data_IF_146861994532
#
_entry.id   IF_146861994532
#
_cell.length_a   1.000
_cell.length_b   1.000
_cell.length_c   1.000
_cell.angle_alpha   90.00
_cell.angle_beta   90.00
_cell.angle_gamma   90.00
#
_symmetry.space_group_name_H-M   'P 1'
#
loop_
_entity.id
_entity.type
_entity.pdbx_description
1 polymer ?
#
# COMPACT_ATOMS: atom_id res chain seq x y z
N UNK A 1 -3.28 22.10 14.61
CA UNK A 1 -2.89 21.82 13.16
C UNK A 1 -1.29 20.81 13.48
N UNK A 2 -1.66 19.47 12.89
CA UNK A 2 -0.08 19.24 12.98
C UNK A 2 0.42 20.12 11.94
N UNK A 3 1.68 20.26 12.61
CA UNK A 3 2.45 21.08 11.93
C UNK A 3 3.72 20.70 10.89
N UNK A 4 2.82 20.51 9.42
CA UNK A 4 4.01 20.66 8.25
C UNK A 4 2.67 19.43 7.43
N UNK A 5 1.85 19.09 7.72
CA UNK A 5 0.30 18.66 5.91
C UNK A 5 -0.48 19.81 5.12
N UNK A 6 0.24 20.14 4.31
CA UNK A 6 -0.48 20.69 3.27
C UNK A 6 -1.79 20.11 2.12
N UNK A 7 -2.69 20.61 1.91
CA UNK A 7 -3.67 19.99 1.45
C UNK A 7 -3.93 20.85 0.43
N UNK A 8 -4.18 20.55 -0.99
CA UNK A 8 -4.25 20.77 -2.17
C UNK A 8 -6.00 20.78 -2.79
N UNK A 9 -6.84 21.54 -3.36
CA UNK A 9 -7.87 21.01 -4.00
C UNK A 9 -7.46 20.79 -5.51
N UNK A 10 -7.85 20.12 -6.19
CA UNK A 10 -7.48 19.84 -7.43
C UNK A 10 -8.71 19.46 -8.38
N UNK A 11 -9.87 19.63 -7.58
CA UNK A 11 -11.46 19.36 -8.32
C UNK A 11 -11.38 17.79 -9.12
N UNK A 12 -11.19 17.24 -8.65
CA UNK A 12 -11.49 16.06 -9.40
C UNK A 12 -11.09 14.92 -7.87
N UNK A 13 -12.64 13.58 -7.78
CA UNK A 13 -12.16 12.81 -6.47
C UNK A 13 -10.94 11.92 -7.22
N UNK A 14 -9.85 11.84 -5.63
CA UNK A 14 -8.32 11.31 -6.22
C UNK A 14 -8.91 9.62 -5.53
N UNK A 15 -8.15 8.66 -6.21
CA UNK A 15 -9.03 7.49 -6.41
C UNK A 15 -7.27 6.69 -5.47
N UNK A 16 -6.26 7.10 -6.34
CA UNK A 16 -4.86 7.01 -6.37
C UNK A 16 -3.80 7.76 -6.08
N UNK A 17 -2.81 7.89 -5.34
CA UNK A 17 -1.94 8.50 -5.05
C UNK A 17 -0.23 7.67 -4.70
N UNK A 18 0.68 8.65 -5.74
CA UNK A 18 1.79 6.85 -5.60
C UNK A 18 3.20 8.15 -5.48
N UNK A 19 4.42 7.84 -4.31
CA UNK A 19 5.75 8.46 -4.90
C UNK A 19 6.21 7.94 -6.33
N UNK A 20 7.02 8.69 -6.65
CA UNK A 20 8.33 8.04 -7.81
C UNK A 20 9.09 7.56 -7.43
N UNK A 21 9.77 6.85 -7.25
CA UNK A 21 10.36 5.87 -6.62
C UNK A 21 11.95 6.57 -6.49
N UNK A 22 12.63 7.13 -5.66
CA UNK A 22 13.92 7.25 -5.37
C UNK A 22 15.04 6.66 -5.47
N UNK A 23 16.05 6.97 -6.18
CA UNK A 23 17.42 5.86 -5.74
C UNK A 23 17.61 6.03 -4.16
N UNK A 24 17.94 5.01 -4.14
CA UNK A 24 18.59 4.74 -2.77
C UNK A 24 19.92 4.91 -2.78
N UNK A 25 20.63 5.84 -3.38
CA UNK A 25 22.02 6.33 -3.05
C UNK A 25 21.17 7.85 -3.21
N UNK A 26 20.31 8.24 -3.61
CA UNK A 26 19.85 9.64 -3.78
C UNK A 26 19.41 9.96 -1.92
N UNK A 27 20.26 11.24 -1.42
CA UNK A 27 20.30 11.59 -0.56
C UNK A 27 18.67 13.03 -0.55
N UNK A 28 18.48 12.99 -1.61
CA UNK A 28 17.17 13.70 -1.94
C UNK A 28 16.02 13.10 -1.42
N UNK A 29 14.76 13.73 -0.58
CA UNK A 29 13.45 13.12 -0.41
C UNK A 29 13.03 13.02 -1.55
N UNK A 30 11.86 12.20 -1.64
CA UNK A 30 10.73 12.42 -2.18
C UNK A 30 10.31 13.36 -3.40
N UNK A 31 10.08 13.98 -4.40
CA UNK A 31 9.67 15.32 -4.98
C UNK A 31 8.45 15.19 -5.82
N UNK A 32 8.32 14.14 -6.21
CA UNK A 32 7.34 14.00 -7.71
C UNK A 32 5.97 13.02 -7.17
N UNK A 33 5.16 12.95 -7.53
CA UNK A 33 4.22 11.73 -7.11
C UNK A 33 3.08 12.01 -8.08
N UNK A 34 2.39 10.62 -8.63
CA UNK A 34 1.66 10.48 -9.48
C UNK A 34 0.19 10.49 -8.66
N UNK A 35 -1.30 10.87 -9.30
CA UNK A 35 -2.37 10.67 -9.06
C UNK A 35 -3.25 9.80 -9.84
N UNK A 36 -4.35 9.22 -9.69
CA UNK A 36 -5.42 8.37 -10.79
C UNK A 36 -6.90 9.26 -9.87
N UNK A 37 -7.52 10.10 -10.57
CA UNK A 37 -8.84 10.62 -10.41
C UNK A 37 -9.96 9.09 -10.68
N UNK A 38 -11.19 8.93 -10.09
CA UNK A 38 -12.11 8.23 -10.37
C UNK A 38 -13.97 8.81 -10.01
N UNK A 39 -14.64 8.50 -10.45
CA UNK A 39 -16.08 8.75 -10.17
C UNK A 39 -15.89 10.89 -11.18
N UNK A 40 -15.28 10.93 -11.72
CA UNK A 40 -15.46 11.94 -12.48
C UNK A 40 -15.72 11.94 -14.42
N UNK A 41 -16.70 12.87 -14.98
CA UNK A 41 -17.16 12.57 -16.50
C UNK A 41 -15.90 12.46 -16.77
N UNK A 42 -14.53 13.39 -16.89
CA UNK A 42 -13.07 12.92 -17.51
C UNK A 42 -12.05 12.81 -16.30
N UNK A 43 -12.10 11.21 -16.09
CA UNK A 43 -11.19 10.79 -15.07
C UNK A 43 -9.37 11.03 -16.40
N UNK A 44 -8.77 11.25 -15.21
CA UNK A 44 -6.69 11.39 -15.46
C UNK A 44 -5.69 10.77 -14.20
N UNK A 45 -5.11 10.81 -15.17
CA UNK A 45 -3.78 10.61 -14.60
C UNK A 45 -2.99 11.80 -14.73
N UNK A 46 -2.00 12.03 -13.62
CA UNK A 46 -1.63 13.70 -13.26
C UNK A 46 -0.49 12.88 -12.39
N UNK A 47 0.73 14.05 -12.96
CA UNK A 47 2.03 13.94 -12.18
C UNK A 47 2.24 15.11 -11.43
N UNK A 48 2.67 15.50 -10.50
CA UNK A 48 2.29 16.61 -9.68
C UNK A 48 4.34 16.66 -8.99
N UNK A 49 4.67 17.55 -8.84
CA UNK A 49 6.16 18.11 -8.51
C UNK A 49 5.84 19.03 -7.30
N UNK A 50 6.47 18.55 -6.60
CA UNK A 50 6.98 19.63 -4.70
C UNK A 50 7.83 20.46 -5.00
N UNK A 51 8.51 21.48 -4.90
CA UNK A 51 9.18 22.36 -4.85
C UNK A 51 10.08 22.25 -3.79
N UNK A 52 11.95 22.28 -4.07
CA UNK A 52 12.59 22.16 -3.02
C UNK A 52 12.37 23.08 -1.76
N UNK A 53 12.67 22.97 -0.57
CA UNK A 53 13.21 24.22 0.63
C UNK A 53 14.25 24.88 0.07
N UNK A 54 14.18 25.74 -1.08
CA UNK A 54 14.81 27.02 -1.17
C UNK A 54 15.50 27.09 -2.48
N UNK A 55 14.77 28.70 -3.00
CA UNK A 55 15.09 29.59 -3.62
C UNK A 55 13.76 29.94 -4.67
N UNK A 56 12.98 30.44 -4.42
CA UNK A 56 12.54 31.70 -5.46
C UNK A 56 11.30 32.47 -4.66
N UNK A 57 11.68 33.38 -4.37
CA UNK A 57 11.87 34.86 -5.52
C UNK A 57 10.63 35.24 -6.19
N UNK A 58 9.83 36.15 -5.78
CA UNK A 58 8.60 36.74 -5.83
C UNK A 58 7.92 35.89 -6.66
N UNK A 59 6.52 35.33 -6.12
CA UNK A 59 5.16 35.18 -5.89
C UNK A 59 4.94 34.33 -4.94
N UNK A 60 3.57 34.39 -4.45
CA UNK A 60 2.77 34.12 -3.20
C UNK A 60 2.77 32.67 -3.22
N UNK A 61 3.43 32.06 -3.94
CA UNK A 61 3.58 30.42 -4.00
C UNK A 61 3.37 29.90 -2.18
N UNK A 62 2.70 29.19 -1.73
CA UNK A 62 3.41 28.44 -0.20
C UNK A 62 4.05 27.76 -0.46
N UNK A 63 5.29 27.32 0.50
CA UNK A 63 6.23 26.61 0.21
C UNK A 63 5.87 24.71 0.80
N UNK A 64 5.96 24.26 -0.14
CA UNK A 64 5.57 22.61 -0.41
C UNK A 64 3.91 22.18 -1.02
N UNK A 65 3.53 23.76 -1.43
CA UNK A 65 2.18 23.14 -2.48
C UNK A 65 2.64 22.53 -4.05
N UNK A 66 1.63 20.66 -4.15
CA UNK A 66 2.31 20.25 -5.30
C UNK A 66 1.78 21.12 -6.50
N UNK A 67 3.10 21.06 -7.49
CA UNK A 67 2.38 21.54 -8.69
C UNK A 67 2.10 20.94 -9.89
N UNK A 68 1.08 20.76 -10.82
CA UNK A 68 1.03 19.99 -11.66
C UNK A 68 1.92 20.09 -12.63
N UNK A 69 2.67 19.06 -13.24
CA UNK A 69 3.66 18.72 -14.29
C UNK A 69 3.01 18.20 -15.41
N UNK A 70 1.87 17.41 -15.60
CA UNK A 70 1.35 17.10 -16.62
C UNK A 70 0.41 16.55 -16.56
N UNK A 71 -0.57 15.65 -17.35
CA UNK A 71 -1.96 15.24 -16.85
C UNK A 71 -1.82 14.29 -18.68
N UNK A 72 -2.76 13.10 -18.43
CA UNK A 72 -3.38 12.44 -19.86
C UNK A 72 -4.97 11.62 -19.04
N UNK A 73 -5.53 12.12 -20.35
CA UNK A 73 -7.07 11.35 -20.37
C UNK A 73 -6.84 9.87 -19.81
N UNK A 74 -7.29 9.72 -18.60
CA UNK A 74 -7.50 7.78 -18.91
C UNK A 74 -8.98 7.34 -18.85
N UNK A 75 -8.85 6.29 -19.67
CA UNK A 75 -10.38 5.65 -20.22
C UNK A 75 -11.17 5.19 -18.81
N UNK A 76 -12.29 5.42 -18.66
CA UNK A 76 -12.86 4.38 -17.00
C UNK A 76 -11.82 4.91 -16.13
N UNK A 77 -11.95 4.55 -14.90
CA UNK A 77 -11.87 4.97 -13.61
C UNK A 77 -10.21 4.24 -12.98
N UNK A 78 -10.05 5.13 -12.59
CA UNK A 78 -8.10 4.49 -11.83
C UNK A 78 -8.54 3.95 -11.20
N UNK A 79 -8.71 2.68 -10.85
CA UNK A 79 -8.81 1.97 -9.96
C UNK A 79 -8.13 1.51 -9.11
N UNK A 80 -6.51 1.13 -9.74
CA UNK A 80 -5.45 1.06 -9.04
C UNK A 80 -3.90 1.80 -9.44
N UNK A 81 -2.70 1.95 -9.52
CA UNK A 81 -1.97 3.03 -9.59
C UNK A 81 -0.34 2.45 -8.84
N UNK A 82 0.68 2.02 -9.94
CA UNK A 82 1.47 1.79 -9.26
C UNK A 82 2.83 2.02 -10.46
N UNK A 83 4.19 2.84 -9.87
CA UNK A 83 5.15 2.81 -10.85
C UNK A 83 5.83 1.43 -10.58
N UNK A 84 6.28 1.40 -12.21
CA UNK A 84 6.84 0.32 -12.08
C UNK A 84 8.37 0.67 -12.04
N UNK A 85 8.90 1.87 -12.70
CA UNK A 85 10.45 2.27 -12.34
C UNK A 85 10.27 3.65 -12.00
N UNK A 86 11.03 4.77 -12.73
CA UNK A 86 10.71 6.40 -12.31
C UNK A 86 10.42 6.85 -13.60
N UNK A 87 10.52 6.10 -14.99
CA UNK A 87 9.53 6.77 -16.32
C UNK A 87 8.26 5.84 -16.37
N UNK A 88 7.85 4.96 -15.77
CA UNK A 88 6.50 4.37 -16.21
C UNK A 88 6.08 3.67 -15.13
N UNK A 89 4.75 4.46 -14.87
CA UNK A 89 3.51 4.30 -14.24
C UNK A 89 2.52 3.11 -15.25
N UNK A 90 2.09 2.27 -14.31
CA UNK A 90 1.07 1.14 -14.41
C UNK A 90 0.00 1.34 -13.84
N UNK A 91 -1.08 1.72 -14.59
CA UNK A 91 -2.89 2.10 -14.38
C UNK A 91 -4.02 0.70 -14.31
N UNK A 92 -4.51 0.25 -13.61
CA UNK A 92 -6.12 -0.97 -13.78
C UNK A 92 -7.10 -0.06 -13.90
N UNK A 93 -7.54 -0.12 -14.98
CA UNK A 93 -8.78 0.65 -15.34
C UNK A 93 -10.57 -0.21 -14.85
N UNK A 94 -11.19 0.68 -14.38
CA UNK A 94 -12.92 0.07 -14.38
C UNK A 94 -13.14 -0.42 -15.69
N UNK A 95 -12.47 0.07 -16.68
CA UNK A 95 -13.37 -0.83 -18.02
C UNK A 95 -12.34 -2.70 -18.36
N UNK A 96 -11.59 -2.94 -17.31
CA UNK A 96 -10.87 -4.13 -17.17
C UNK A 96 -9.51 -3.55 -18.29
N UNK A 97 -9.32 -2.56 -18.92
CA UNK A 97 -7.81 -2.22 -19.12
C UNK A 97 -6.47 -2.18 -18.13
N UNK A 98 -5.52 -2.54 -18.53
CA UNK A 98 -3.86 -2.38 -18.20
C UNK A 98 -3.10 -1.34 -18.84
N UNK A 99 -2.82 -0.36 -18.40
CA UNK A 99 -2.41 0.47 -19.01
C UNK A 99 -0.90 0.77 -18.61
N UNK A 100 0.58 0.94 -19.56
CA UNK A 100 1.81 1.39 -18.92
C UNK A 100 1.44 2.63 -19.20
N UNK A 101 1.97 4.03 -18.49
CA UNK A 101 2.12 4.82 -19.12
C UNK A 101 3.64 5.60 -19.17
N UNK A 102 3.98 6.09 -19.92
CA UNK A 102 5.70 6.90 -19.51
C UNK A 102 5.66 7.77 -19.53
N UNK A 103 6.08 8.29 -18.38
CA UNK A 103 6.65 9.90 -18.62
C UNK A 103 7.81 10.32 -19.01
N UNK A 104 8.01 11.85 -20.02
CA UNK A 104 9.02 11.93 -20.46
C UNK A 104 9.33 13.28 -19.40
N UNK A 105 10.42 13.03 -19.37
CA UNK A 105 11.08 14.26 -18.21
C UNK A 105 11.16 15.30 -19.25
N UNK A 106 11.81 15.77 -20.22
CA UNK A 106 12.36 16.61 -21.36
C UNK A 106 11.08 17.26 -21.50
N UNK A 107 10.06 16.73 -22.09
CA UNK A 107 8.79 17.63 -22.62
C UNK A 107 7.66 18.03 -21.36
N UNK A 108 8.19 17.09 -20.20
CA UNK A 108 7.11 17.18 -18.83
C UNK A 108 5.34 16.53 -19.91
N UNK A 109 5.50 15.77 -20.65
CA UNK A 109 4.40 14.85 -21.02
C UNK A 109 4.37 13.41 -20.47
N UNK A 110 3.19 12.79 -20.63
CA UNK A 110 2.53 11.47 -20.67
C UNK A 110 2.19 11.10 -21.81
N UNK A 111 2.70 9.75 -22.05
CA UNK A 111 2.24 8.92 -23.17
C UNK A 111 2.19 7.71 -22.64
N UNK A 112 0.86 6.75 -23.75
CA UNK A 112 0.85 5.64 -23.67
C UNK A 112 1.92 4.72 -24.14
N UNK A 113 2.11 3.88 -23.39
CA UNK A 113 3.65 3.04 -23.92
C UNK A 113 3.27 1.77 -24.32
N UNK A 114 2.28 1.40 -23.55
CA UNK A 114 1.63 0.16 -24.26
C UNK A 114 0.30 -0.13 -23.57
N UNK A 115 -0.78 -0.91 -23.86
CA UNK A 115 -2.38 -1.18 -23.44
C UNK A 115 -2.66 -2.42 -23.69
N UNK A 116 -3.18 -3.04 -22.28
CA UNK A 116 -4.14 -4.34 -22.67
C UNK A 116 -5.47 -3.98 -22.20
N UNK A 117 -6.12 -3.44 -23.63
CA UNK A 117 -7.64 -2.96 -23.60
C UNK A 117 -8.70 -4.14 -22.75
N UNK A 118 -8.48 -5.26 -22.99
CA UNK A 118 -9.28 -6.44 -22.50
C UNK A 118 -8.35 -7.83 -21.48
N UNK A 119 -7.70 -7.01 -20.54
CA UNK A 119 -6.84 -7.63 -19.43
C UNK A 119 -8.27 -8.68 -18.91
N UNK A 120 -8.76 -7.31 -18.04
CA UNK A 120 -9.75 -8.15 -17.14
C UNK A 120 -11.10 -8.24 -18.42
N UNK A 121 -11.80 -9.32 -17.98
CA UNK A 121 -12.72 -9.25 -18.93
C UNK A 121 -14.18 -10.61 -18.74
N UNK A 122 -15.33 -10.36 -18.73
CA UNK A 122 -16.37 -11.22 -18.46
C UNK A 122 -16.24 -11.69 -20.43
N UNK A 123 -16.94 -12.70 -20.73
CA UNK A 123 -17.72 -13.30 -21.81
C UNK A 123 -18.68 -12.17 -22.36
N UNK A 124 -19.31 -11.77 -21.74
CA UNK A 124 -19.98 -10.17 -23.02
C UNK A 124 -20.13 -8.87 -22.37
N UNK A 125 -19.04 -9.01 -21.20
CA UNK A 125 -18.96 -7.22 -20.74
C UNK A 125 -17.43 -7.00 -20.21
N UNK A 126 -17.34 -5.82 -19.69
CA UNK A 126 -15.68 -5.28 -19.23
C UNK A 126 -15.70 -6.15 -17.98
N UNK A 127 -14.91 -6.49 -17.38
CA UNK A 127 -14.89 -6.64 -15.51
C UNK A 127 -13.86 -5.94 -15.16
N UNK A 128 -14.24 -4.77 -14.26
CA UNK A 128 -12.65 -4.27 -13.65
C UNK A 128 -11.77 -4.96 -12.82
N UNK A 129 -10.40 -4.23 -13.65
CA UNK A 129 -8.91 -4.92 -12.77
C UNK A 129 -8.99 -3.85 -11.32
N UNK A 130 -8.53 -4.67 -10.55
CA UNK A 130 -8.60 -4.10 -8.94
C UNK A 130 -7.91 -4.00 -8.65
N UNK A 131 -6.88 -4.01 -8.86
CA UNK A 131 -5.46 -4.51 -8.35
C UNK A 131 -4.29 -4.57 -9.49
N UNK A 132 -2.96 -4.12 -8.82
CA UNK A 132 -1.90 -4.03 -10.02
C UNK A 132 -0.38 -4.34 -8.50
N UNK A 133 0.07 -4.86 -8.88
CA UNK A 133 1.37 -5.27 -7.61
C UNK A 133 3.01 -5.22 -9.27
N UNK A 134 3.59 -4.05 -8.99
CA UNK A 134 4.76 -4.13 -9.69
C UNK A 134 6.37 -5.23 -9.05
N UNK A 135 7.42 -5.59 -9.97
CA UNK A 135 8.23 -6.02 -9.60
C UNK A 135 9.07 -6.11 -10.76
N UNK A 136 9.59 -5.09 -10.77
CA UNK A 136 10.50 -4.66 -12.33
C UNK A 136 11.21 -5.95 -13.35
N UNK A 137 11.07 -6.25 -14.36
CA UNK A 137 9.89 -6.00 -15.35
C UNK A 137 8.92 -6.94 -15.17
N UNK A 138 8.07 -7.50 -14.25
CA UNK A 138 7.06 -8.44 -14.14
C UNK A 138 5.86 -7.39 -13.47
N UNK A 139 4.35 -7.24 -13.94
CA UNK A 139 3.80 -6.82 -13.44
C UNK A 139 2.19 -7.41 -13.11
N UNK A 140 1.84 -8.04 -11.99
CA UNK A 140 0.68 -8.57 -11.90
C UNK A 140 -0.45 -7.99 -11.77
N UNK A 141 -1.57 -8.57 -11.70
CA UNK A 141 -3.04 -7.88 -12.44
C UNK A 141 -4.11 -8.65 -11.42
N UNK A 142 -5.03 -8.57 -11.13
CA UNK A 142 -6.55 -9.23 -10.21
C UNK A 142 -7.67 -8.18 -11.03
N UNK A 143 -8.59 -9.00 -10.86
CA UNK A 143 -10.05 -8.35 -11.13
C UNK A 143 -11.23 -8.93 -10.78
N UNK A 144 -12.22 -8.45 -10.94
CA UNK A 144 -13.72 -8.93 -10.94
C UNK A 144 -14.07 -10.29 -11.40
N UNK A 145 -13.17 -10.45 -12.32
CA UNK A 145 -13.64 -11.88 -13.53
C UNK A 145 -12.69 -12.80 -12.53
N UNK A 146 -11.86 -12.49 -12.05
CA UNK A 146 -11.06 -13.89 -10.72
C UNK A 146 -10.02 -14.30 -11.40
N UNK A 147 -9.42 -13.72 -12.40
CA UNK A 147 -8.56 -13.95 -12.96
C UNK A 147 -7.19 -13.38 -12.40
N UNK A 148 -6.39 -13.82 -12.25
CA UNK A 148 -4.72 -13.47 -11.95
C UNK A 148 -4.14 -13.43 -13.39
N UNK A 149 -3.31 -12.68 -13.99
CA UNK A 149 -2.57 -12.14 -14.93
C UNK A 149 -1.08 -11.47 -14.59
N UNK A 150 -0.26 -12.24 -15.01
CA UNK A 150 1.03 -11.59 -14.82
C UNK A 150 1.66 -11.22 -16.75
N UNK A 151 2.22 -10.21 -16.10
CA UNK A 151 2.56 -9.89 -17.64
C UNK A 151 4.34 -9.14 -17.68
N UNK A 152 4.91 -8.69 -18.45
CA UNK A 152 6.07 -8.29 -18.48
C UNK A 152 6.50 -6.64 -19.55
N UNK A 153 6.58 -5.92 -18.55
CA UNK A 153 6.36 -4.44 -19.87
C UNK A 153 6.89 -4.05 -20.70
N UNK A 154 8.32 -5.53 -21.25
CA UNK A 154 9.14 -5.14 -22.32
C UNK A 154 8.35 -5.80 -23.39
N UNK A 155 7.17 -6.91 -22.75
CA UNK A 155 6.84 -7.72 -23.97
C UNK A 155 5.26 -7.45 -24.37
N UNK A 156 5.03 -7.91 -25.19
CA UNK A 156 3.60 -6.81 -25.56
C UNK A 156 2.50 -8.15 -25.41
N UNK A 157 2.62 -9.14 -25.25
CA UNK A 157 2.04 -10.55 -24.82
C UNK A 157 2.36 -10.86 -23.11
N UNK A 158 0.98 -11.83 -22.90
CA UNK A 158 0.69 -12.00 -21.66
C UNK A 158 1.98 -13.04 -21.05
N UNK A 159 2.46 -13.17 -20.14
CA UNK A 159 3.41 -14.45 -19.34
C UNK A 159 2.24 -15.61 -19.30
N UNK A 160 2.06 -15.46 -18.53
CA UNK A 160 0.95 -16.86 -17.67
C UNK A 160 -0.61 -15.90 -17.62
N UNK A 161 -1.49 -16.21 -17.54
CA UNK A 161 -3.14 -16.07 -17.03
C UNK A 161 -3.06 -17.36 -15.99
N UNK A 162 -3.82 -17.02 -14.37
CA UNK A 162 -4.70 -18.32 -14.16
C UNK A 162 -6.45 -18.20 -14.21
N UNK A 163 -6.72 -18.50 -14.82
CA UNK A 163 -8.30 -18.29 -15.70
C UNK A 163 -8.86 -19.17 -14.19
N UNK A 164 -9.91 -18.16 -14.00
CA UNK A 164 -10.80 -19.34 -12.73
C UNK A 164 -10.10 -18.82 -11.42
N UNK A 165 -9.00 -18.51 -11.36
CA UNK A 165 -8.03 -18.37 -9.75
C UNK A 165 -9.03 -18.31 -8.74
N UNK A 166 -10.34 -17.38 -8.76
CA UNK A 166 -11.24 -17.03 -7.57
C UNK A 166 -12.63 -16.81 -8.21
N UNK A 167 -13.72 -17.43 -7.85
CA UNK A 167 -14.85 -17.81 -7.80
C UNK A 167 -15.72 -15.83 -7.24
N UNK A 168 -14.97 -15.61 -6.42
CA UNK A 168 -15.64 -14.08 -5.44
C UNK A 168 -14.60 -13.17 -6.18
N UNK A 169 -14.71 -11.80 -6.24
CA UNK A 169 -13.98 -10.62 -6.55
C UNK A 169 -12.99 -11.14 -6.21
N UNK A 170 -11.74 -10.55 -6.72
CA UNK A 170 -10.13 -10.42 -6.24
C UNK A 170 -9.84 -8.98 -5.85
N UNK A 171 -9.64 -7.90 -4.68
CA UNK A 171 -10.00 -6.61 -4.38
C UNK A 171 -8.33 -6.41 -4.78
N UNK A 172 -7.11 -6.77 -4.04
CA UNK A 172 -6.21 -6.24 -4.32
C UNK A 172 -4.91 -7.78 -3.95
N UNK A 173 -3.83 -7.43 -4.68
CA UNK A 173 -2.81 -8.33 -4.73
C UNK A 173 -1.26 -8.08 -4.22
N UNK A 174 -0.46 -8.71 -3.57
CA UNK A 174 0.84 -8.68 -3.07
C UNK A 174 1.98 -9.37 -3.54
N UNK A 175 3.23 -9.16 -3.82
CA UNK A 175 4.55 -10.14 -3.58
C UNK A 175 4.58 -10.36 -3.14
N UNK A 176 4.63 -12.05 -2.26
CA UNK A 176 5.72 -12.54 -1.20
C UNK A 176 6.74 -12.43 -1.19
N UNK A 177 7.03 -13.29 -2.55
CA UNK A 177 8.35 -13.85 -3.10
C UNK A 177 8.40 -13.25 -4.52
N UNK A 178 9.67 -13.15 -5.27
CA UNK A 178 9.60 -13.16 -7.12
C UNK A 178 8.51 -13.94 -7.70
N UNK A 179 8.35 -15.42 -7.44
CA UNK A 179 7.29 -15.85 -8.29
C UNK A 179 6.34 -16.35 -7.71
N UNK A 180 6.06 -15.79 -6.19
CA UNK A 180 4.87 -16.39 -5.02
C UNK A 180 3.98 -14.72 -4.67
N UNK A 181 3.05 -14.87 -5.39
CA UNK A 181 2.14 -13.70 -4.94
C UNK A 181 1.14 -13.93 -3.85
N UNK A 182 0.03 -13.04 -3.09
CA UNK A 182 -0.88 -13.30 -2.43
C UNK A 182 -1.52 -11.96 -2.89
N UNK A 183 -3.20 -12.79 -2.99
CA UNK A 183 -4.25 -12.28 -3.19
C UNK A 183 -5.68 -11.71 -2.09
N UNK A 184 -6.17 -11.02 -2.21
CA UNK A 184 -7.26 -10.91 -0.85
C UNK A 184 -8.70 -11.28 -1.92
N UNK A 185 -9.58 -11.47 -1.16
CA UNK A 185 -10.84 -11.13 -2.02
C UNK A 185 -12.06 -11.33 -1.63
N UNK A 186 -13.39 -10.94 -1.75
CA UNK A 186 -14.58 -9.82 -0.94
C UNK A 186 -14.98 -11.24 -0.01
N UNK A 187 -14.23 -12.25 0.28
CA UNK A 187 -15.38 -13.01 1.39
C UNK A 187 -14.32 -13.59 2.28
N UNK A 188 -12.93 -12.60 2.39
CA UNK A 188 -11.91 -12.33 3.27
C UNK A 188 -10.89 -13.50 3.50
N UNK A 189 -10.67 -14.14 2.76
CA UNK A 189 -9.58 -14.84 1.95
C UNK A 189 -8.43 -14.98 1.36
N UNK A 190 -7.79 -14.87 2.35
CA UNK A 190 -6.33 -14.58 1.37
C UNK A 190 -5.42 -16.13 0.88
N UNK A 191 -5.10 -15.71 -0.60
CA UNK A 191 -4.95 -17.46 -1.36
C UNK A 191 -3.00 -16.89 -1.78
N UNK A 192 -2.51 -17.74 -1.40
CA UNK A 192 -0.98 -17.68 -2.18
C UNK A 192 -1.14 -18.19 -3.61
N UNK A 193 -0.48 -17.70 -4.42
CA UNK A 193 -0.30 -18.49 -5.91
C UNK A 193 1.28 -18.48 -6.26
N UNK A 194 1.37 -19.14 -7.42
CA UNK A 194 3.19 -18.86 -7.29
C UNK A 194 2.73 -19.76 -8.78
N UNK A 195 3.57 -19.15 -9.54
CA UNK A 195 4.08 -18.35 -10.86
C UNK A 195 4.34 -20.13 -11.87
N UNK A 196 5.30 -20.81 -11.00
CA UNK A 196 5.93 -22.15 -11.31
C UNK A 196 5.08 -23.21 -11.67
N UNK A 197 3.76 -22.70 -10.55
CA UNK A 197 3.13 -24.31 -10.72
C UNK A 197 1.66 -24.09 -12.03
N UNK A 198 1.98 -25.43 -12.44
CA UNK A 198 1.02 -25.38 -13.79
C UNK A 198 -0.21 -25.65 -13.37
N UNK A 199 -0.93 -25.58 -12.18
CA UNK A 199 -2.24 -25.49 -12.03
C UNK A 199 -3.19 -24.13 -11.68
N UNK A 200 -4.06 -24.25 -11.70
CA UNK A 200 -5.17 -22.70 -11.14
C UNK A 200 -5.37 -23.01 -9.66
N UNK A 201 -5.04 -23.80 -9.35
CA UNK A 201 -5.50 -24.07 -7.67
C UNK A 201 -4.11 -23.02 -6.48
N UNK A 202 -4.80 -22.04 -6.03
CA UNK A 202 -3.46 -21.66 -4.94
C UNK A 202 -2.68 -23.07 -3.89
N UNK A 203 -2.03 -22.03 -3.49
CA UNK A 203 -0.69 -23.00 -2.89
C UNK A 203 -1.27 -23.49 -1.24
N UNK A 204 -1.86 -22.45 -0.84
CA UNK A 204 -2.29 -21.97 0.43
C UNK A 204 -3.92 -21.18 0.31
N UNK A 205 -4.27 -21.41 1.61
CA UNK A 205 -5.28 -20.40 1.87
C UNK A 205 -5.77 -20.02 3.32
N UNK A 206 -6.06 -18.94 3.40
CA UNK A 206 -5.74 -17.92 5.03
C UNK A 206 -7.03 -18.14 4.92
N UNK A 207 -8.29 -17.49 6.27
CA UNK A 207 -9.16 -16.84 6.27
C UNK A 207 -9.27 -16.71 7.54
N UNK A 208 -10.03 -15.65 8.29
CA UNK A 208 -11.14 -15.32 9.42
C UNK A 208 -11.70 -16.22 9.83
N UNK A 209 -11.68 -17.08 10.78
CA UNK A 209 -12.54 -18.05 10.89
C UNK A 209 -13.87 -17.96 11.81
N UNK A 210 -14.83 -17.60 11.03
CA UNK A 210 -16.45 -17.02 11.22
C UNK A 210 -17.18 -16.43 10.05
N UNK A 211 -17.13 -14.96 10.35
CA UNK A 211 -17.69 -14.01 9.70
C UNK A 211 -17.11 -14.04 8.15
N UNK A 212 -17.63 -13.95 6.77
CA UNK A 212 -16.90 -13.93 5.43
C UNK A 212 -16.72 -12.11 5.42
N UNK A 213 -16.11 -11.49 6.06
CA UNK A 213 -16.02 -9.95 5.72
C UNK A 213 -15.12 -9.93 4.66
N UNK A 214 -15.36 -9.04 3.91
CA UNK A 214 -14.71 -8.99 2.50
C UNK A 214 -13.41 -8.42 2.92
N UNK A 215 -12.22 -8.45 2.30
CA UNK A 215 -10.67 -7.99 2.75
C UNK A 215 -10.58 -6.64 1.38
N UNK A 216 -10.04 -5.63 1.70
CA UNK A 216 -9.72 -4.66 0.41
C UNK A 216 -8.63 -4.15 0.12
N UNK A 217 -7.86 -5.03 1.07
CA UNK A 217 -6.00 -4.16 0.72
C UNK A 217 -5.58 -5.14 1.41
N UNK A 218 -3.84 -5.60 0.44
CA UNK A 218 -2.80 -6.26 1.39
C UNK A 218 -2.06 -5.62 1.14
N UNK A 219 -0.71 -5.55 2.29
CA UNK A 219 0.45 -5.18 2.13
C UNK A 219 1.67 -6.41 2.61
N UNK A 220 2.78 -6.81 1.98
CA UNK A 220 4.04 -7.32 2.49
C UNK A 220 4.88 -6.93 3.19
N UNK A 221 5.57 -7.31 4.69
CA UNK A 221 6.46 -6.35 5.08
C UNK A 221 7.62 -6.24 4.30
N UNK A 222 8.36 -5.18 4.04
CA UNK A 222 9.13 -5.05 3.45
C UNK A 222 10.71 -6.06 3.55
N UNK A 223 11.41 -6.21 4.72
CA UNK A 223 12.31 -7.21 5.30
C UNK A 223 11.96 -8.37 5.80
N UNK A 224 11.02 -9.02 5.63
CA UNK A 224 10.19 -10.26 6.31
C UNK A 224 8.99 -11.10 5.38
N UNK A 225 9.30 -11.69 4.28
CA UNK A 225 8.43 -12.15 3.40
C UNK A 225 7.30 -12.85 4.01
N UNK A 226 7.19 -13.49 4.94
CA UNK A 226 5.93 -14.14 5.40
C UNK A 226 4.90 -13.32 6.25
N UNK A 227 5.14 -12.18 6.29
CA UNK A 227 4.46 -11.20 7.40
C UNK A 227 3.87 -10.17 6.43
N UNK A 228 2.42 -10.47 6.46
CA UNK A 228 1.10 -9.52 5.83
C UNK A 228 0.30 -8.71 6.56
N UNK A 229 0.28 -7.31 6.07
CA UNK A 229 -1.23 -6.57 6.88
C UNK A 229 -2.34 -6.60 6.04
N UNK A 230 -3.49 -7.03 6.28
CA UNK A 230 -4.80 -6.21 5.47
C UNK A 230 -5.36 -6.15 5.85
N UNK A 231 -6.54 -5.36 5.60
CA UNK A 231 -7.30 -4.02 5.46
C UNK A 231 -9.24 -5.04 4.86
N UNK A 232 -9.59 -4.55 5.79
CA UNK A 232 -11.16 -5.33 5.78
C UNK A 232 -12.49 -3.88 5.53
N UNK A 233 -13.49 -4.46 5.19
CA UNK A 233 -14.63 -3.91 5.17
C UNK A 233 -15.45 -3.30 6.40
N UNK A 234 -15.05 -3.30 7.58
CA UNK A 234 -15.41 -3.84 8.92
C UNK A 234 -14.17 -2.62 9.20
N UNK A 235 -13.54 -2.26 8.40
CA UNK A 235 -12.33 -1.11 9.13
C UNK A 235 -11.09 -1.62 10.19
N UNK A 236 -11.21 -3.37 10.35
CA UNK A 236 -10.04 -4.38 11.08
C UNK A 236 -8.51 -4.05 10.38
N UNK A 237 -7.90 -3.69 10.79
CA UNK A 237 -6.06 -4.24 10.72
C UNK A 237 -5.95 -5.94 10.89
N UNK A 238 -5.62 -6.31 10.14
CA UNK A 238 -5.54 -7.95 10.47
C UNK A 238 -3.55 -8.24 10.00
N UNK A 239 -2.90 -9.01 11.29
CA UNK A 239 -1.28 -8.56 10.94
C UNK A 239 -1.58 -10.47 10.55
N UNK A 240 -0.91 -11.14 9.58
CA UNK A 240 -0.64 -12.33 9.35
C UNK A 240 0.33 -12.83 9.21
N UNK A 241 1.10 -14.32 9.65
CA UNK A 241 2.71 -14.76 9.58
C UNK A 241 1.21 -16.00 8.30
N UNK A 242 1.91 -15.87 7.20
CA UNK A 242 1.56 -16.66 6.13
C UNK A 242 2.31 -18.72 6.35
N UNK A 243 3.32 -18.60 7.13
CA UNK A 243 3.42 -19.83 7.59
C UNK A 243 3.17 -20.48 9.07
N UNK A 244 2.14 -19.63 9.38
CA UNK A 244 1.36 -20.13 10.39
C UNK A 244 0.06 -20.20 10.46
N UNK A 245 -0.44 -21.40 10.85
CA UNK A 245 -1.66 -21.71 10.70
C UNK A 245 -2.56 -20.96 9.69
N UNK A 246 -3.88 -21.05 9.58
CA UNK A 246 -4.99 -20.27 8.38
C UNK A 246 -5.57 -19.11 8.61
N UNK A 247 -5.21 -18.70 10.51
CA UNK A 247 -5.45 -17.27 10.95
C UNK A 247 -5.00 -16.56 11.18
N UNK A 248 -5.16 -15.27 11.25
CA UNK A 248 -4.38 -13.45 11.35
C UNK A 248 -3.81 -14.18 12.95
N UNK A 249 -2.21 -13.37 13.25
CA UNK A 249 -1.88 -13.50 14.08
C UNK A 249 -2.24 -12.33 15.12
N UNK A 250 -2.63 -11.40 14.75
CA UNK A 250 -3.36 -10.07 15.21
C UNK A 250 -4.19 -10.11 14.77
N UNK A 251 -5.02 -9.09 14.99
CA UNK A 251 -6.94 -8.25 14.81
C UNK A 251 -7.24 -7.11 15.60
N UNK A 252 -7.07 -6.26 15.18
CA UNK A 252 -6.88 -4.49 15.95
C UNK A 252 -8.06 -4.23 15.24
N UNK A 253 -9.11 -2.96 15.99
CA UNK A 253 -9.77 -2.24 15.81
C UNK A 253 -9.01 -1.04 15.12
N UNK A 254 -9.29 -0.81 14.04
CA UNK A 254 -8.53 0.90 13.28
C UNK A 254 -9.34 1.86 12.73
N UNK A 255 -10.13 1.06 11.82
CA UNK A 255 -11.14 2.23 11.54
C UNK A 255 -12.82 2.20 12.02
N UNK A 256 -13.63 2.82 11.66
CA UNK A 256 -15.46 2.91 12.03
C UNK A 256 -15.98 2.40 10.52
N UNK A 257 -15.45 2.14 9.36
CA UNK A 257 -15.81 2.10 7.97
C UNK A 257 -14.51 1.60 7.33
N UNK A 258 -14.51 1.36 5.92
CA UNK A 258 -13.49 -0.18 5.61
C UNK A 258 -12.54 0.59 5.22
N UNK A 259 -11.53 -0.31 5.44
CA UNK A 259 -9.67 0.12 5.08
C UNK A 259 -9.46 -0.08 3.60
N UNK A 260 -9.31 1.64 3.04
CA UNK A 260 -8.86 1.13 1.54
C UNK A 260 -7.61 0.98 1.30
N UNK A 261 -6.67 1.25 2.08
CA UNK A 261 -5.09 0.58 1.64
C UNK A 261 -4.58 0.76 3.37
N UNK A 262 -3.56 -0.02 3.43
CA UNK A 262 -2.54 -0.70 4.11
C UNK A 262 -0.88 -0.36 3.67
N UNK A 263 -0.20 0.00 4.31
CA UNK A 263 1.19 0.19 3.46
C UNK A 263 2.13 0.02 5.03
N UNK A 264 3.14 -0.41 4.91
CA UNK A 264 4.16 -0.99 5.83
C UNK A 264 5.41 0.04 5.33
N UNK A 265 5.67 0.86 6.25
CA UNK A 265 6.88 1.37 5.51
C UNK A 265 8.31 0.88 4.95
N UNK A 266 8.57 1.65 4.12
CA UNK A 266 9.51 0.63 2.87
C UNK A 266 11.17 0.21 3.61
N UNK A 267 10.92 1.77 4.26
CA UNK A 267 12.57 1.61 5.09
C UNK A 267 12.58 1.31 6.54
N UNK A 268 11.49 1.55 7.21
CA UNK A 268 11.39 1.34 8.85
C UNK A 268 10.14 0.98 9.31
N UNK A 269 10.01 -0.32 9.10
CA UNK A 269 8.56 -1.48 8.74
C UNK A 269 8.77 -1.61 10.36
N UNK A 270 9.03 -0.75 11.39
CA UNK A 270 8.10 -0.55 12.89
C UNK A 270 7.15 0.57 12.80
N UNK A 271 6.96 0.86 11.49
CA UNK A 271 5.81 1.91 10.80
C UNK A 271 4.74 1.36 9.80
N UNK A 272 3.35 1.63 10.54
CA UNK A 272 2.73 1.05 9.11
C UNK A 272 2.05 2.21 9.01
N UNK A 273 0.54 2.70 7.80
CA UNK A 273 0.18 3.49 7.86
C UNK A 273 -0.91 3.45 7.39
N UNK A 274 -2.78 3.06 7.55
CA UNK A 274 -3.95 2.89 6.86
C UNK A 274 -4.64 4.15 6.95
N UNK A 275 -4.89 3.81 5.30
CA UNK A 275 -6.31 4.90 5.37
C UNK A 275 -7.73 4.00 5.09
N UNK A 276 -8.92 4.86 5.13
CA UNK A 276 -10.60 4.45 5.80
C UNK A 276 -11.28 5.33 5.15
N UNK A 277 -12.43 4.89 4.37
CA UNK A 277 -13.69 5.61 4.14
C UNK A 277 -14.59 6.50 4.94
N UNK A 278 -13.85 6.46 6.43
CA UNK A 278 -14.37 7.21 7.53
C UNK A 278 -13.42 8.63 7.54
N UNK A 279 -12.72 8.54 6.03
CA UNK A 279 -12.28 9.41 6.05
C UNK A 279 -10.80 10.04 7.11
N UNK A 280 -10.58 8.76 7.74
CA UNK A 280 -9.07 8.80 8.67
C UNK A 280 -8.04 8.19 7.86
N UNK A 281 -6.70 8.74 8.58
CA UNK A 281 -5.64 8.24 7.90
C UNK A 281 -5.02 8.09 9.42
N UNK A 282 -4.35 6.68 9.77
CA UNK A 282 -3.64 6.34 10.58
C UNK A 282 -2.25 5.99 10.61
N UNK A 283 -1.20 6.54 11.31
CA UNK A 283 -0.02 5.99 11.67
C UNK A 283 0.41 5.01 12.54
N UNK A 284 0.54 3.95 12.72
CA UNK A 284 0.84 2.88 13.66
C UNK A 284 2.02 3.04 13.82
N UNK A 285 2.61 2.95 14.95
CA UNK A 285 4.34 2.83 15.18
C UNK A 285 4.72 1.21 16.72
N UNK A 286 5.23 0.89 16.10
CA UNK A 286 5.26 -0.66 17.14
C UNK A 286 6.68 0.24 17.90
N UNK A 287 6.87 0.48 19.31
CA UNK A 287 7.84 0.72 20.38
C UNK A 287 8.84 -0.61 20.56
N UNK A 288 10.19 -0.65 19.67
CA UNK A 288 11.34 -1.57 20.01
C UNK A 288 11.83 -0.64 21.24
N UNK A 289 11.85 -1.40 22.17
CA UNK A 289 12.50 -1.20 23.41
C UNK A 289 13.96 -1.27 23.38
N UNK A 290 14.44 -0.56 22.47
CA UNK A 290 16.07 -0.30 22.37
C UNK A 290 16.56 1.01 23.74
N UNK A 291 16.13 1.74 23.89
CA UNK A 291 15.84 2.54 25.06
C UNK A 291 15.79 3.04 26.19
N UNK A 292 16.09 1.77 27.07
CA UNK A 292 16.60 1.90 28.65
C UNK A 292 18.07 1.69 28.80
N UNK A 293 18.95 2.52 28.72
CA UNK A 293 19.91 2.10 29.94
C UNK A 293 19.53 1.77 30.91
N UNK A 294 19.81 0.05 31.44
CA UNK A 294 18.89 0.23 32.74
C UNK A 294 20.23 0.75 34.09
N UNK A 295 20.32 1.92 33.83
CA UNK A 295 21.22 2.63 35.04
C UNK A 295 20.12 3.78 35.79
N UNK A 296 20.09 3.11 37.30
CA UNK A 296 18.96 4.01 38.26
C UNK A 296 17.84 3.16 38.67
N UNK A 297 17.88 2.26 39.23
CA UNK A 297 17.05 1.90 39.99
C UNK A 297 18.04 1.36 41.69
N UNK A 298 18.27 2.00 42.01
CA UNK A 298 18.75 1.94 43.85
C UNK A 298 17.69 1.93 44.40
N UNK A 299 16.76 0.89 45.27
CA UNK A 299 16.14 0.94 45.96
C UNK A 299 15.62 -0.48 46.12
N UNK A 300 15.53 -0.73 47.26
CA UNK A 300 15.59 -2.25 48.13
C UNK A 300 13.83 -2.67 47.83
N UNK A 301 13.27 -3.61 47.34
CA UNK A 301 12.21 -5.10 48.19
C UNK A 301 12.22 -6.00 47.38
N UNK A 302 12.26 -6.92 48.25
CA UNK A 302 12.36 -8.89 48.11
C UNK A 302 10.78 -8.83 47.57
N UNK A 303 10.92 -9.60 46.40
CA UNK A 303 10.01 -10.74 46.08
C UNK A 303 10.46 -11.31 44.82
N UNK A 304 10.63 -13.40 45.11
CA UNK A 304 11.18 -14.10 43.97
C UNK A 304 10.06 -14.47 43.99
N UNK A 305 9.55 -14.65 41.53
CA UNK A 305 9.17 -16.03 41.47
C UNK A 305 9.92 -15.94 40.51
N UNK A 306 10.50 -17.06 40.13
CA UNK A 306 11.33 -18.01 39.21
C UNK A 306 11.98 -17.75 38.09
N UNK A 307 13.44 -17.73 38.08
CA UNK A 307 14.03 -17.88 36.62
C UNK A 307 14.21 -18.72 36.04
N UNK A 308 14.08 -19.06 34.77
CA UNK A 308 14.51 -19.97 34.12
C UNK A 308 13.72 -19.20 32.80
N UNK A 309 15.14 -19.14 31.71
CA UNK A 309 15.83 -19.52 31.44
C UNK A 309 16.81 -18.68 30.80
N UNK A 310 18.04 -18.80 31.17
CA UNK A 310 19.33 -18.12 30.66
C UNK A 310 19.69 -18.50 29.16
N UNK A 311 19.27 -17.55 28.20
CA UNK A 311 19.66 -17.73 26.98
C UNK A 311 21.30 -18.12 26.73
N UNK A 312 21.56 -19.13 25.87
CA UNK A 312 23.46 -18.90 25.60
C UNK A 312 23.40 -18.03 24.70
N UNK A 313 24.53 -17.33 24.97
CA UNK A 313 25.20 -16.42 23.96
C UNK A 313 25.81 -17.15 22.66
N UNK A 314 25.14 -16.74 21.84
CA UNK A 314 25.65 -17.16 20.76
C UNK A 314 24.61 -18.32 19.99
N UNK A 315 23.48 -17.90 18.37
CA UNK A 315 22.49 -18.03 18.46
C UNK A 315 21.94 -17.53 17.54
N UNK A 316 21.72 -17.54 16.51
CA UNK A 316 21.06 -16.43 15.42
C UNK A 316 19.56 -16.42 16.56
N UNK A 317 19.06 -15.02 16.98
CA UNK A 317 18.09 -14.55 16.85
C UNK A 317 17.27 -14.00 15.24
N UNK A 318 16.33 -14.82 15.25
CA UNK A 318 15.52 -14.10 14.52
C UNK A 318 15.05 -13.66 15.41
N UNK A 319 15.53 -11.58 15.18
CA UNK A 319 14.56 -10.58 15.47
C UNK A 319 12.89 -11.01 15.07
N UNK A 320 12.05 -11.39 15.33
CA UNK A 320 10.80 -11.42 15.96
C UNK A 320 9.97 -10.24 15.49
N UNK A 321 9.80 -9.82 14.25
CA UNK A 321 9.03 -8.97 14.18
C UNK A 321 8.23 -8.44 14.82
N UNK A 322 8.43 -7.13 15.95
CA UNK A 322 7.18 -6.04 16.41
C UNK A 322 5.98 -6.66 16.36
N UNK A 323 5.50 -6.61 15.26
CA UNK A 323 3.92 -6.91 14.75
C UNK A 323 3.65 -8.75 14.97
N UNK A 324 4.57 -9.01 15.22
CA UNK A 324 4.75 -10.96 15.72
C UNK A 324 4.65 -10.90 17.03
N UNK A 325 4.86 -9.83 18.05
CA UNK A 325 4.83 -9.92 19.63
C UNK A 325 3.85 -10.05 20.11
N UNK A 326 3.54 -11.32 21.28
CA UNK A 326 2.07 -11.86 21.41
C UNK A 326 1.32 -10.61 22.44
N UNK A 327 0.54 -11.34 22.72
CA UNK A 327 -0.75 -10.45 23.08
C UNK A 327 0.05 -9.39 24.45
N UNK A 328 0.83 -9.81 25.08
CA UNK A 328 1.77 -9.40 26.31
C UNK A 328 2.39 -7.90 25.98
N UNK A 329 2.22 -7.13 25.01
CA UNK A 329 3.13 -6.48 23.61
C UNK A 329 1.61 -5.47 23.26
N UNK A 330 0.26 -5.87 23.37
CA UNK A 330 -0.57 -4.77 22.06
C UNK A 330 -0.23 -3.54 23.15
N UNK A 331 -0.10 -3.00 24.08
CA UNK A 331 0.09 -2.12 25.30
C UNK A 331 1.19 -1.36 24.16
N UNK A 332 1.70 -1.90 23.29
CA UNK A 332 3.23 -0.80 22.58
C UNK A 332 3.08 -0.36 21.41
N UNK A 333 1.85 -0.80 20.84
CA UNK A 333 1.63 0.20 19.75
C UNK A 333 0.83 1.19 20.22
N UNK A 334 1.20 2.48 19.46
CA UNK A 334 0.96 3.67 19.40
C UNK A 334 0.37 3.49 17.76
N UNK A 335 -1.17 4.83 18.39
CA UNK A 335 -1.70 5.03 17.12
C UNK A 335 -1.89 6.75 17.01
N UNK A 336 -1.37 7.58 15.57
CA UNK A 336 -1.47 8.90 15.38
C UNK A 336 -2.20 9.16 14.13
N UNK A 337 -3.47 9.91 14.43
CA UNK A 337 -4.44 10.35 13.41
C UNK A 337 -3.18 11.43 12.60
N UNK A 338 -3.36 11.46 11.51
CA UNK A 338 -2.23 11.89 10.29
C UNK A 338 -3.20 13.04 9.57
N UNK A 339 -4.74 13.17 9.84
CA UNK A 339 -5.08 14.23 9.13
C UNK A 339 -6.08 15.25 10.26
N UNK A 340 -6.77 16.01 9.55
CA UNK A 340 -7.71 16.85 10.97
C UNK A 340 -8.98 16.12 10.15
N UNK A 341 -9.70 16.53 11.50
CA UNK A 341 -11.09 15.87 11.68
C UNK A 341 -11.63 16.51 10.71
N UNK A 342 -13.00 15.47 10.08
CA UNK A 342 -13.81 15.39 9.14
C UNK A 342 -13.54 15.94 7.62
N UNK A 343 -12.61 15.13 7.05
CA UNK A 343 -12.37 15.07 5.92
C UNK A 343 -13.19 13.68 5.19
N UNK A 344 -13.53 14.10 3.97
CA UNK A 344 -14.25 12.29 3.16
C UNK A 344 -13.30 11.62 3.22
N UNK A 345 -13.74 10.75 2.85
CA UNK A 345 -12.97 9.11 2.24
C UNK A 345 -11.46 9.34 1.69
N UNK A 346 -10.35 8.63 2.53
CA UNK A 346 -9.40 8.88 2.45
C UNK A 346 -8.99 7.43 1.38
N UNK A 347 -8.95 7.37 0.29
CA UNK A 347 -8.75 6.82 -0.64
C UNK A 347 -7.49 5.93 -0.89
N UNK A 348 -6.21 6.31 -0.89
CA UNK A 348 -5.11 5.74 -1.25
C UNK A 348 -4.09 6.83 -0.64
N UNK A 349 -3.04 6.37 -0.07
CA UNK A 349 -1.86 6.59 0.66
C UNK A 349 -0.58 6.73 0.46
N UNK A 350 0.49 6.98 0.30
CA UNK A 350 1.41 5.99 -0.05
C UNK A 350 2.72 6.67 0.44
N UNK A 351 3.62 6.30 0.84
CA UNK A 351 4.68 6.98 2.27
C UNK A 351 6.23 6.33 1.52
N UNK A 352 7.28 7.47 1.10
CA UNK A 352 8.23 7.00 0.79
C UNK A 352 9.66 8.15 1.52
N UNK A 353 10.18 7.32 2.94
CA UNK A 353 10.92 8.43 3.53
C UNK A 353 10.26 9.31 4.48
N UNK A 354 10.51 10.20 4.74
CA UNK A 354 9.62 11.01 5.60
C UNK A 354 8.25 11.70 4.98
N UNK A 355 8.57 11.20 3.62
CA UNK A 355 7.02 11.79 3.32
C UNK A 355 5.43 11.00 2.64
N UNK A 356 4.46 11.63 3.05
CA UNK A 356 3.46 11.41 2.94
C UNK A 356 2.95 11.66 1.57
N UNK A 357 1.84 11.19 1.44
CA UNK A 357 0.93 11.81 -0.09
C UNK A 357 -0.27 10.69 0.50
N UNK A 358 -1.88 11.63 0.44
CA UNK A 358 -2.96 10.62 0.09
C UNK A 358 -3.85 11.50 -0.38
N UNK A 359 -4.41 10.77 -1.01
CA UNK A 359 -6.17 11.23 -2.08
C UNK A 359 -7.60 11.04 -1.28
N UNK A 360 -8.27 12.05 -1.39
CA UNK A 360 -9.37 11.68 -0.61
C UNK A 360 -10.95 12.12 -1.87
N UNK A 361 -11.80 11.96 -1.75
CA UNK A 361 -13.24 12.08 -2.21
C UNK A 361 -13.59 13.87 -1.84
N UNK A 362 -12.62 14.44 -1.29
CA UNK A 362 -13.00 15.55 -1.02
C UNK A 362 -12.47 16.82 -2.02
N UNK A 363 -11.91 16.10 -3.11
CA UNK A 363 -11.14 16.40 -4.41
C UNK A 363 -9.80 16.96 -3.91
N UNK A 364 -9.18 16.29 -2.85
CA UNK A 364 -7.88 16.99 -2.11
C UNK A 364 -6.52 16.26 -2.13
N UNK A 365 -5.76 16.62 -2.66
CA UNK A 365 -4.84 15.73 -2.07
C UNK A 365 -3.47 16.74 -0.86
N UNK A 366 -3.53 15.50 0.04
CA UNK A 366 -2.80 16.25 1.06
C UNK A 366 -1.35 15.57 0.92
N UNK A 367 -0.39 16.17 1.45
CA UNK A 367 1.25 15.70 1.29
C UNK A 367 1.95 16.54 2.51
N UNK A 368 2.73 15.03 3.41
CA UNK A 368 3.31 15.92 4.27
C UNK A 368 4.83 15.10 4.25
N UNK A 369 5.51 16.19 4.40
CA UNK A 369 7.38 15.74 3.91
C UNK A 369 7.77 15.74 5.47
N UNK A 370 7.59 15.68 6.33
CA UNK A 370 7.96 15.87 7.71
C UNK A 370 7.38 14.55 8.78
N UNK A 371 7.11 13.63 8.42
CA UNK A 371 6.39 12.15 8.63
C UNK A 371 7.65 11.89 9.65
N UNK A 372 6.97 11.20 10.89
CA UNK A 372 8.09 10.80 12.31
C UNK A 372 8.11 9.25 12.25
N UNK A 373 9.37 9.63 11.58
CA UNK A 373 10.21 7.64 11.45
C UNK A 373 10.97 7.62 11.64
#
# INVERSE_FOLDING_TARGET
MMEGINAKYVSQKISKTRWRPVSSSSLQQPDIFATGSWDNEDNKISIWSIGENGISGVDDEFEGDPQLVCEHKHNGDVLDLQFLDQDRIVTASSTGAVIIFRHHHNSQTLSVSQLWERAHHYPCDNAPCTGIVCNSPEIVTVGEDGRIILFRADQEGVLRTIENADSSTIHDVTFLRTTEILTVNSIGQLKIWDFRQQGNEPSQILSLTGDRVPLHCVDRHPNQQHIVATGGQDGMLCIWDVRQGNMPFSLMEAHSAEMWEVHFHPSNPDHLFSCSEDGSLLHWETSSNSDTPSFLQGGRNTSIVSRSAIAPAGGNQSLISSWLTGDSCKGRLETTHMLPSQTLSVNSLDVLGQCLVCGTDGEAIYVNRRVPI
#
